data_IF_285204329833
#
_entry.id   IF_285204329833
#
_cell.length_a   1.000
_cell.length_b   1.000
_cell.length_c   1.000
_cell.angle_alpha   90.00
_cell.angle_beta   90.00
_cell.angle_gamma   90.00
#
_symmetry.space_group_name_H-M   'P 1'
#
loop_
_entity.id
_entity.type
_entity.pdbx_description
1 polymer ?
#
# COMPACT_ATOMS: atom_id res chain seq x y z
N UNK A 1 18.55 -13.80 -6.16
CA UNK A 1 17.43 -13.22 -5.14
C UNK A 1 18.56 -12.08 -4.54
N UNK A 2 18.12 -10.80 -4.74
CA UNK A 2 18.37 -9.29 -4.21
C UNK A 2 17.54 -9.04 -2.61
N UNK A 3 17.97 -7.80 -2.10
CA UNK A 3 17.01 -8.39 -0.59
C UNK A 3 15.83 -7.32 -0.90
N UNK A 4 15.94 -6.46 -1.72
CA UNK A 4 14.74 -5.57 -2.72
C UNK A 4 13.74 -6.32 -3.64
N UNK A 5 14.22 -7.57 -3.89
CA UNK A 5 13.10 -8.12 -5.45
C UNK A 5 12.12 -8.70 -5.09
N UNK A 6 10.85 -7.70 -4.33
CA UNK A 6 9.82 -8.08 -3.99
C UNK A 6 8.77 -6.81 -4.12
N UNK A 7 7.98 -6.81 -3.06
CA UNK A 7 6.83 -5.70 -3.16
C UNK A 7 6.82 -4.65 -2.13
N UNK A 8 6.56 -3.25 -1.80
CA UNK A 8 5.91 -2.86 -0.38
C UNK A 8 4.28 -2.48 -0.64
N UNK A 9 3.87 -3.13 0.54
CA UNK A 9 2.45 -3.21 0.82
C UNK A 9 1.66 -2.08 1.53
N UNK A 10 0.95 -0.81 1.04
CA UNK A 10 0.56 0.02 1.85
C UNK A 10 -0.81 0.72 2.17
N UNK A 11 -1.17 1.02 3.25
CA UNK A 11 -2.56 1.49 3.60
C UNK A 11 -2.86 2.57 3.25
N UNK A 12 -3.14 3.40 2.73
CA UNK A 12 -2.94 5.19 2.20
C UNK A 12 -4.76 5.91 2.86
N UNK A 13 -4.66 6.79 3.67
CA UNK A 13 -5.24 7.31 3.45
C UNK A 13 -5.61 8.42 2.80
N UNK A 14 -6.20 8.48 1.53
CA UNK A 14 -6.79 9.86 0.59
C UNK A 14 -7.32 10.71 1.68
N UNK A 15 -6.50 11.67 2.05
CA UNK A 15 -7.99 12.46 3.18
C UNK A 15 -9.31 13.15 1.73
N UNK A 16 -8.75 14.26 0.41
CA UNK A 16 -9.25 14.71 -0.30
C UNK A 16 -10.89 13.61 -0.71
N UNK A 17 -10.40 12.36 -1.21
CA UNK A 17 -11.32 10.92 -1.28
C UNK A 17 -12.01 10.78 -0.18
N UNK A 18 -11.66 11.04 0.76
CA UNK A 18 -12.18 10.65 2.13
C UNK A 18 -12.48 9.13 2.21
N UNK A 19 -11.18 7.81 1.22
CA UNK A 19 -11.11 6.80 1.24
C UNK A 19 -9.95 6.32 1.46
N UNK A 20 -9.50 5.03 1.41
CA UNK A 20 -8.21 4.76 1.71
C UNK A 20 -7.69 3.70 0.37
N UNK A 21 -6.94 3.35 0.34
CA UNK A 21 -6.47 2.36 -1.15
C UNK A 21 -5.52 1.70 -0.72
N UNK A 22 -5.01 0.36 -1.18
CA UNK A 22 -4.00 -0.63 -0.70
C UNK A 22 -2.92 0.22 -2.01
N UNK A 23 -1.41 0.49 -1.97
CA UNK A 23 -0.52 1.13 -2.38
C UNK A 23 0.10 -0.21 -2.73
N UNK A 24 0.33 -0.51 -3.86
CA UNK A 24 1.55 -1.69 -4.22
C UNK A 24 2.99 -0.90 -4.92
N UNK A 25 4.28 -0.81 -3.90
CA UNK A 25 5.28 -0.04 -4.66
C UNK A 25 6.62 -1.50 -5.04
N UNK A 26 7.43 -1.07 -6.17
CA UNK A 26 8.60 -2.03 -6.59
C UNK A 26 9.22 -1.87 -5.44
N UNK A 27 9.88 -3.07 -4.93
CA UNK A 27 11.00 -2.93 -3.89
C UNK A 27 12.34 -2.52 -4.31
N UNK A 28 12.71 -2.23 -5.56
CA UNK A 28 13.84 -1.97 -5.89
C UNK A 28 13.85 -0.46 -6.38
N UNK A 29 12.63 0.00 -7.53
CA UNK A 29 12.60 0.97 -7.61
C UNK A 29 11.94 2.28 -6.71
N UNK A 30 11.41 1.43 -5.76
CA UNK A 30 10.38 2.54 -5.40
C UNK A 30 9.13 3.03 -5.59
N UNK A 31 8.51 2.73 -7.07
CA UNK A 31 7.65 3.55 -7.60
C UNK A 31 6.47 2.24 -7.71
N UNK A 32 5.26 3.15 -7.86
CA UNK A 32 4.24 2.99 -8.01
C UNK A 32 4.02 1.94 -9.38
N UNK A 33 3.66 0.53 -8.98
CA UNK A 33 3.43 -0.34 -9.45
C UNK A 33 2.00 -0.54 -9.53
N UNK A 34 0.73 -0.50 -8.82
CA UNK A 34 -0.63 -0.37 -8.82
C UNK A 34 -0.85 -0.05 -7.30
N UNK A 35 -2.44 0.69 -7.62
CA UNK A 35 -3.53 1.02 -6.63
C UNK A 35 -4.80 0.16 -6.22
N UNK A 36 -5.70 -0.19 -5.54
CA UNK A 36 -6.65 -0.64 -5.21
C UNK A 36 -7.27 -0.09 -4.22
N UNK A 37 -8.55 0.96 -4.61
CA UNK A 37 -9.11 1.45 -3.78
C UNK A 37 -10.36 1.25 -3.18
N UNK A 38 -10.56 1.08 -1.75
CA UNK A 38 -11.35 0.65 -1.01
C UNK A 38 -12.92 1.68 -1.00
N UNK A 39 -13.90 1.38 -0.92
CA UNK A 39 -14.83 2.11 -0.41
C UNK A 39 -14.98 2.86 0.65
N UNK A 40 -13.97 2.35 1.52
CA UNK A 40 -14.40 2.99 2.76
C UNK A 40 -13.21 3.33 3.32
N UNK A 41 -13.08 4.15 4.48
CA UNK A 41 -11.65 4.75 4.93
C UNK A 41 -11.32 3.90 6.07
N UNK A 42 -9.77 3.15 5.96
CA UNK A 42 -9.60 2.25 7.23
C UNK A 42 -8.57 3.17 7.70
N UNK A 43 -8.71 3.64 9.37
CA UNK A 43 -8.43 3.53 10.49
C UNK A 43 -6.62 3.72 10.61
N UNK A 44 -5.84 4.45 11.15
CA UNK A 44 -4.86 4.24 11.35
C UNK A 44 -5.03 3.15 12.24
N UNK A 45 -3.79 2.10 11.97
CA UNK A 45 -3.87 0.66 12.71
C UNK A 45 -2.64 0.70 13.14
N UNK A 46 -1.79 -0.42 13.37
CA UNK A 46 -0.50 -1.11 13.71
C UNK A 46 -0.71 -2.04 12.84
N UNK A 47 0.57 -3.00 12.69
CA UNK A 47 1.07 -3.87 12.02
C UNK A 47 0.44 -5.01 11.51
N UNK A 48 0.60 -5.17 10.04
CA UNK A 48 0.02 -6.48 9.66
C UNK A 48 1.06 -7.41 9.25
N UNK A 49 0.54 -8.11 8.57
CA UNK A 49 1.07 -9.81 7.96
C UNK A 49 0.74 -9.75 6.67
N UNK A 50 1.50 -10.57 5.56
CA UNK A 50 1.02 -10.92 4.32
C UNK A 50 1.31 -12.58 4.65
N UNK A 51 0.48 -13.53 3.71
CA UNK A 51 0.35 -14.92 4.01
C UNK A 51 0.12 -15.43 2.70
#
# INVERSE_FOLDING_TARGET
DQEDDGVVLLVVLDQQAKQSFLLVLDGITFKELARAHLPIYIPLSFHSNFY
#
